data_IF_538596101503
#
_entry.id   IF_538596101503
#
_cell.length_a   1.000
_cell.length_b   1.000
_cell.length_c   1.000
_cell.angle_alpha   90.00
_cell.angle_beta   90.00
_cell.angle_gamma   90.00
#
_symmetry.space_group_name_H-M   'P 1'
#
loop_
_entity.id
_entity.type
_entity.pdbx_description
1 polymer ?
#
# COMPACT_ATOMS: atom_id res chain seq x y z
N UNK A 1 13.72 -10.72 -5.56
CA UNK A 1 14.06 -9.82 -6.16
C UNK A 1 15.54 -9.76 -6.94
N UNK A 2 15.92 -9.42 -7.55
CA UNK A 2 17.57 -9.76 -8.21
C UNK A 2 18.14 -9.04 -7.67
N UNK A 3 18.08 -7.75 -7.15
CA UNK A 3 19.38 -6.60 -6.16
C UNK A 3 18.56 -6.83 -4.77
N UNK A 4 19.39 -8.23 -4.51
CA UNK A 4 18.98 -8.46 -2.95
C UNK A 4 19.04 -7.57 -1.62
N UNK A 5 20.58 -7.17 -1.75
CA UNK A 5 20.51 -6.08 -1.22
C UNK A 5 19.99 -4.38 -0.99
N UNK A 6 19.25 -4.23 -1.91
CA UNK A 6 18.40 -2.92 -1.76
C UNK A 6 16.26 -3.79 -1.79
N UNK A 7 17.04 -4.54 -1.00
CA UNK A 7 15.56 -5.32 -0.25
C UNK A 7 15.37 -4.60 0.86
N UNK A 8 13.73 -3.96 1.31
CA UNK A 8 13.36 -3.58 2.57
C UNK A 8 12.94 -4.99 3.06
N UNK A 9 13.18 -5.30 4.24
CA UNK A 9 12.81 -5.98 5.52
C UNK A 9 10.72 -5.96 4.85
N UNK A 10 10.28 -7.13 5.26
CA UNK A 10 8.86 -7.32 5.26
C UNK A 10 8.05 -6.22 6.54
N UNK A 11 8.52 -6.14 7.33
CA UNK A 11 8.62 -4.80 8.91
C UNK A 11 8.45 -3.78 8.21
N UNK A 12 9.68 -3.01 7.56
CA UNK A 12 10.13 -2.00 6.74
C UNK A 12 9.09 -1.57 5.90
N UNK A 13 8.72 -2.53 5.14
CA UNK A 13 7.40 -2.64 4.10
C UNK A 13 5.85 -2.33 4.44
N UNK A 14 5.84 -2.78 5.36
CA UNK A 14 4.99 -2.87 6.19
C UNK A 14 4.53 -1.76 6.65
N UNK A 15 5.22 -0.70 7.53
CA UNK A 15 5.56 0.03 8.24
C UNK A 15 5.13 1.57 6.67
N UNK A 16 5.72 0.91 5.72
CA UNK A 16 5.36 2.18 4.65
C UNK A 16 3.87 2.33 4.41
N UNK A 17 3.27 1.03 4.54
CA UNK A 17 1.85 0.27 3.84
C UNK A 17 1.30 1.05 5.03
N UNK A 18 1.32 1.32 6.33
CA UNK A 18 0.95 1.76 7.05
C UNK A 18 0.71 3.20 7.40
N UNK A 19 2.13 4.16 6.78
CA UNK A 19 1.94 5.11 6.96
C UNK A 19 1.58 6.07 5.53
N UNK A 20 1.17 5.58 4.53
CA UNK A 20 0.91 6.04 3.19
C UNK A 20 -0.61 6.31 3.16
N UNK A 21 -1.13 7.22 2.27
CA UNK A 21 -2.64 7.22 2.41
C UNK A 21 -2.85 7.30 0.95
N UNK A 22 -1.87 7.01 -0.16
CA UNK A 22 -2.65 6.65 -1.17
C UNK A 22 -1.23 5.59 -2.04
N UNK A 23 -1.77 5.04 -3.22
CA UNK A 23 -0.98 4.25 -3.96
C UNK A 23 -1.69 3.70 -5.44
N UNK A 24 -0.85 3.20 -6.28
CA UNK A 24 -1.27 2.93 -7.55
C UNK A 24 -2.09 1.46 -7.69
N UNK A 25 -3.22 1.05 -8.10
CA UNK A 25 -3.76 0.07 -7.97
C UNK A 25 -3.76 -0.25 -9.58
N UNK A 26 -2.88 -1.47 -9.54
CA UNK A 26 -2.60 -2.03 -10.63
C UNK A 26 -3.88 -3.18 -11.16
N UNK A 27 -4.59 -3.38 -11.97
CA UNK A 27 -5.56 -4.18 -12.89
C UNK A 27 -5.31 -4.59 -14.04
N UNK A 28 -6.06 -5.94 -14.68
CA UNK A 28 -6.03 -6.32 -16.13
C UNK A 28 -7.41 -5.60 -16.83
N UNK A 29 -7.59 -4.27 -17.39
CA UNK A 29 -7.82 -3.48 -17.81
C UNK A 29 -8.74 -3.86 -19.12
N UNK A 30 -9.25 -3.42 -20.01
CA UNK A 30 -10.03 -4.21 -21.39
C UNK A 30 -9.07 -4.21 -22.03
N UNK A 31 -9.17 -4.98 -23.19
CA UNK A 31 -7.99 -5.15 -24.61
C UNK A 31 -7.09 -5.70 -24.01
N UNK A 32 -6.56 -6.06 -22.86
CA UNK A 32 -5.49 -6.49 -22.50
C UNK A 32 -4.33 -5.46 -21.94
N UNK A 33 -4.76 -4.24 -21.74
CA UNK A 33 -4.05 -3.25 -21.15
C UNK A 33 -3.97 -3.53 -19.75
N UNK A 34 -2.82 -2.87 -19.19
CA UNK A 34 -2.54 -2.78 -17.92
C UNK A 34 -3.69 -1.79 -17.43
N UNK A 35 -4.23 -1.48 -16.28
CA UNK A 35 -4.33 -0.36 -15.89
C UNK A 35 -4.07 -0.06 -14.79
N UNK A 36 -3.85 1.03 -14.32
CA UNK A 36 -3.29 1.61 -13.67
C UNK A 36 -4.14 2.97 -12.81
N UNK A 37 -4.28 2.70 -11.65
CA UNK A 37 -5.34 3.86 -10.91
C UNK A 37 -4.98 4.23 -9.68
N UNK A 38 -4.34 5.48 -9.25
CA UNK A 38 -4.26 6.21 -8.22
C UNK A 38 -5.76 5.98 -7.34
N UNK A 39 -5.25 5.66 -6.16
CA UNK A 39 -6.43 5.55 -5.11
C UNK A 39 -5.77 5.43 -3.67
N UNK A 40 -6.82 6.44 -2.35
CA UNK A 40 -6.48 6.07 -1.13
C UNK A 40 -6.77 4.65 -0.90
N UNK A 41 -6.05 3.97 0.51
CA UNK A 41 -6.19 3.04 1.23
C UNK A 41 -5.83 2.84 2.50
N UNK A 42 -6.20 1.75 3.16
CA UNK A 42 -5.80 1.71 4.91
C UNK A 42 -5.47 -0.01 4.44
N UNK A 43 -4.03 -0.17 5.24
CA UNK A 43 -3.61 -1.40 5.41
C UNK A 43 -3.89 -1.95 6.74
N UNK A 44 -4.23 -3.07 6.91
CA UNK A 44 -4.72 -3.24 8.12
C UNK A 44 -4.80 -5.01 7.79
N UNK A 45 -3.75 -5.50 8.93
CA UNK A 45 -3.66 -7.20 9.01
C UNK A 45 -3.39 -8.32 7.86
N UNK A 46 -2.23 -7.50 6.93
CA UNK A 46 -2.07 -8.36 5.67
C UNK A 46 -2.86 -7.68 4.66
N UNK A 47 -4.00 -7.01 4.52
CA UNK A 47 -4.65 -6.44 3.98
C UNK A 47 -4.81 -5.12 3.57
N UNK A 48 -5.29 -5.00 2.18
CA UNK A 48 -5.57 -3.20 1.71
C UNK A 48 -7.33 -3.34 1.49
N UNK A 49 -7.20 -2.20 1.76
CA UNK A 49 -8.77 -2.02 1.94
C UNK A 49 -9.27 -0.91 1.37
N UNK A 50 -10.14 -0.41 0.40
CA UNK A 50 -10.37 0.75 -0.49
C UNK A 50 -11.66 0.35 -0.60
N UNK A 51 -12.47 1.61 -1.09
CA UNK A 51 -13.84 1.80 -1.19
C UNK A 51 -13.53 3.31 -2.84
N UNK A 52 -14.70 2.56 -3.61
CA UNK A 52 -15.36 2.80 -4.75
C UNK A 52 -16.80 3.21 -5.13
N UNK A 53 -17.22 4.05 -5.85
CA UNK A 53 -18.64 3.69 -6.43
C UNK A 53 -19.21 2.72 -6.71
N UNK A 54 -20.53 2.60 -6.79
CA UNK A 54 -20.92 1.30 -7.24
C UNK A 54 -20.74 0.80 -8.67
N UNK A 55 -20.03 1.39 -9.58
CA UNK A 55 -19.68 1.43 -10.71
C UNK A 55 -18.86 2.15 -11.62
N UNK A 56 -18.02 1.64 -12.83
CA UNK A 56 -16.71 2.02 -13.38
C UNK A 56 -15.66 1.01 -13.77
N UNK A 57 -15.10 1.49 -14.59
CA UNK A 57 -13.67 0.70 -15.10
C UNK A 57 -12.61 -0.12 -13.97
N UNK A 58 -12.58 0.41 -12.71
CA UNK A 58 -11.81 -0.06 -12.08
C UNK A 58 -12.97 -1.39 -11.10
N UNK A 59 -13.68 -1.29 -10.87
CA UNK A 59 -14.71 -2.19 -10.44
C UNK A 59 -14.94 -3.46 -11.86
N UNK A 60 -15.33 -2.87 -12.93
CA UNK A 60 -15.22 -4.06 -14.15
C UNK A 60 -14.27 -4.71 -14.39
N UNK A 61 -12.94 -3.89 -14.11
CA UNK A 61 -11.87 -4.54 -14.00
C UNK A 61 -11.63 -5.92 -12.79
N UNK A 62 -12.14 -5.37 -12.03
CA UNK A 62 -12.06 -6.40 -10.18
C UNK A 62 -12.83 -7.30 -10.76
N UNK A 63 -14.34 -7.14 -11.00
CA UNK A 63 -15.00 -8.59 -11.49
C UNK A 63 -14.71 -9.24 -12.43
N UNK A 64 -13.99 -8.88 -13.78
CA UNK A 64 -13.07 -9.45 -14.39
C UNK A 64 -12.16 -10.61 -14.30
N UNK A 65 -11.03 -9.71 -13.41
CA UNK A 65 -10.04 -10.64 -13.01
C UNK A 65 -9.68 -10.27 -11.40
N UNK A 66 -9.11 -11.43 -10.09
CA UNK A 66 -9.15 -10.94 -9.16
C UNK A 66 -7.81 -11.17 -8.88
N UNK A 67 -6.64 -10.78 -9.90
CA UNK A 67 -5.11 -10.78 -9.90
C UNK A 67 -5.14 -8.97 -9.71
N UNK A 68 -4.08 -8.66 -8.94
CA UNK A 68 -3.78 -7.42 -8.68
C UNK A 68 -2.21 -7.11 -8.49
N UNK A 69 -1.98 -5.94 -8.22
CA UNK A 69 -0.31 -4.98 -8.02
C UNK A 69 -0.99 -3.80 -7.12
N UNK A 70 -0.12 -3.39 -6.27
CA UNK A 70 -0.20 -2.29 -5.52
C UNK A 70 1.02 -1.72 -5.01
N UNK A 71 0.99 -0.55 -5.83
CA UNK A 71 2.79 0.29 -5.47
C UNK A 71 2.15 1.33 -4.88
N UNK A 72 2.96 1.92 -3.51
CA UNK A 72 3.39 2.84 -2.98
C UNK A 72 4.75 3.35 -3.00
N UNK A 73 5.21 4.71 -3.54
CA UNK A 73 6.28 5.40 -3.44
C UNK A 73 6.06 6.21 -2.09
N UNK A 74 7.15 5.52 -1.18
CA UNK A 74 7.52 6.27 -0.15
C UNK A 74 8.42 7.07 -0.11
N UNK A 75 9.41 7.41 -0.95
CA UNK A 75 10.55 7.96 -1.48
C UNK A 75 10.59 8.66 -2.48
N UNK A 76 10.77 9.63 -3.07
CA UNK A 76 11.20 10.24 -4.39
C UNK A 76 11.65 11.54 -4.61
N UNK A 77 13.18 11.30 -4.64
CA UNK A 77 14.18 12.59 -3.79
C UNK A 77 14.85 12.44 -4.84
N UNK A 78 15.25 13.21 -6.31
CA UNK A 78 16.09 13.42 -7.33
C UNK A 78 17.16 13.85 -6.78
N UNK A 79 18.35 13.59 -6.60
CA UNK A 79 19.87 13.86 -6.72
C UNK A 79 20.43 14.65 -8.08
N UNK A 80 20.44 15.66 -8.43
CA UNK A 80 21.12 16.00 -9.74
C UNK A 80 22.63 16.33 -9.76
N UNK A 81 23.24 16.03 -8.84
CA UNK A 81 24.63 16.44 -8.63
C UNK A 81 25.42 14.72 -8.44
N UNK A 82 24.21 13.71 -8.16
CA UNK A 82 24.60 12.79 -8.16
C UNK A 82 24.49 11.97 -9.67
N UNK A 83 23.45 12.36 -10.46
CA UNK A 83 22.58 11.50 -11.25
C UNK A 83 22.19 10.34 -11.13
N UNK A 84 21.31 10.59 -9.64
CA UNK A 84 20.65 9.50 -9.31
C UNK A 84 19.43 9.82 -8.50
N UNK A 85 18.32 9.00 -8.19
CA UNK A 85 17.30 9.80 -7.29
C UNK A 85 17.21 8.23 -6.31
N UNK A 86 17.24 8.85 -4.96
CA UNK A 86 16.85 8.26 -3.83
C UNK A 86 15.25 7.78 -3.14
N UNK A 87 14.73 6.64 -3.51
CA UNK A 87 14.05 6.04 -3.99
C UNK A 87 13.85 5.44 -2.97
N UNK A 88 12.56 4.88 -2.23
CA UNK A 88 11.80 3.76 -1.80
C UNK A 88 10.23 3.91 -1.78
N UNK A 89 9.82 2.04 -2.16
CA UNK A 89 8.63 1.90 -2.75
C UNK A 89 8.52 0.57 -2.49
N UNK A 90 7.14 0.41 -2.33
CA UNK A 90 6.45 -1.18 -2.07
C UNK A 90 5.60 -1.34 -2.81
N UNK A 91 5.77 -2.68 -3.46
CA UNK A 91 4.58 -3.66 -4.19
C UNK A 91 4.40 -5.03 -3.87
N UNK A 92 2.81 -4.87 -3.38
CA UNK A 92 2.17 -5.69 -3.11
C UNK A 92 1.50 -6.74 -4.15
N UNK A 93 1.21 -7.86 -4.47
CA UNK A 93 1.04 -8.58 -5.51
C UNK A 93 -0.35 -9.50 -4.30
N UNK A 94 -1.06 -9.67 -4.65
CA UNK A 94 -2.25 -10.28 -4.35
C UNK A 94 -3.44 -10.64 -4.90
N UNK A 95 -4.70 -10.62 -4.18
CA UNK A 95 -5.89 -11.09 -4.89
C UNK A 95 -7.01 -10.07 -3.80
N UNK A 96 -8.26 -9.32 -5.43
CA UNK A 96 -8.70 -8.41 -4.82
C UNK A 96 -10.33 -8.86 -5.19
N UNK A 97 -11.09 -8.46 -4.54
CA UNK A 97 -12.41 -8.79 -4.48
C UNK A 97 -13.45 -7.38 -4.29
N UNK A 98 -14.45 -7.46 -4.62
CA UNK A 98 -15.54 -6.33 -3.89
C UNK A 98 -16.41 -7.46 -2.84
N UNK A 99 -16.56 -6.45 -1.44
CA UNK A 99 -16.87 -7.00 -0.94
C UNK A 99 -18.53 -7.25 -0.88
N UNK A 100 -19.01 -7.95 -0.50
CA UNK A 100 -20.35 -8.44 -0.85
C UNK A 100 -21.28 -8.63 0.64
N UNK A 101 -20.38 -8.97 1.59
CA UNK A 101 -21.27 -9.11 3.26
C UNK A 101 -21.24 -7.78 3.44
N UNK A 102 -22.38 -7.22 4.08
CA UNK A 102 -22.67 -6.09 4.48
C UNK A 102 -21.88 -5.84 5.87
N UNK A 103 -21.57 -6.75 6.95
CA UNK A 103 -20.99 -6.63 8.14
C UNK A 103 -19.23 -6.56 7.99
N UNK A 104 -19.12 -7.23 6.64
CA UNK A 104 -17.77 -6.83 6.47
C UNK A 104 -17.64 -5.29 5.75
N UNK A 105 -18.71 -5.07 4.53
CA UNK A 105 -18.82 -4.18 4.28
C UNK A 105 -18.28 -2.92 5.36
N UNK A 106 -19.51 -3.23 6.30
CA UNK A 106 -19.41 -1.92 7.67
C UNK A 106 -18.42 -1.81 8.29
N UNK A 107 -17.78 -3.17 8.64
CA UNK A 107 -16.08 -3.43 9.24
C UNK A 107 -15.34 -2.47 8.51
N UNK A 108 -14.85 -2.59 6.75
CA UNK A 108 -13.97 -1.71 6.44
C UNK A 108 -14.26 -0.51 6.33
N UNK A 109 -15.66 -0.07 6.04
CA UNK A 109 -16.21 1.14 6.20
C UNK A 109 -15.74 2.10 7.19
N UNK A 110 -15.73 1.38 8.42
CA UNK A 110 -15.23 1.62 9.64
C UNK A 110 -13.62 2.33 9.78
N UNK A 111 -13.06 0.76 9.15
CA UNK A 111 -11.50 0.91 9.28
C UNK A 111 -11.19 2.49 8.20
N UNK A 112 -11.57 2.40 7.19
CA UNK A 112 -11.18 3.45 6.42
C UNK A 112 -11.78 5.15 7.04
N UNK A 113 -12.87 5.25 7.38
CA UNK A 113 -13.33 6.40 8.10
C UNK A 113 -12.82 6.57 9.55
N UNK A 114 -12.38 6.04 10.29
CA UNK A 114 -10.95 5.79 11.37
C UNK A 114 -9.66 6.33 10.88
N UNK A 115 -9.84 5.62 9.91
CA UNK A 115 -7.81 5.83 9.66
C UNK A 115 -8.05 7.78 9.02
N UNK A 116 -8.96 8.27 8.62
CA UNK A 116 -9.07 9.54 7.79
C UNK A 116 -9.62 10.29 8.67
N UNK A 117 -10.40 10.12 9.37
CA UNK A 117 -10.95 11.04 10.42
C UNK A 117 -10.88 10.65 12.32
N UNK A 118 -9.68 10.61 12.07
CA UNK A 118 -9.60 9.92 13.69
C UNK A 118 -10.88 10.56 14.71
N UNK A 119 -10.91 10.04 15.46
CA UNK A 119 -12.09 10.80 16.90
C UNK A 119 -12.83 11.71 16.88
N UNK A 120 -13.85 10.78 15.62
CA UNK A 120 -15.01 11.59 14.93
C UNK A 120 -16.13 10.44 15.00
N UNK A 121 -16.60 9.74 15.66
CA UNK A 121 -17.22 8.69 15.86
C UNK A 121 -18.54 9.09 15.39
N UNK A 122 -19.38 10.29 15.94
CA UNK A 122 -20.12 10.27 15.75
C UNK A 122 -20.85 10.94 14.49
N UNK A 123 -19.54 11.50 13.60
CA UNK A 123 -19.72 12.59 12.34
C UNK A 123 -19.69 10.96 11.41
N UNK A 124 -18.43 10.19 11.62
CA UNK A 124 -18.35 8.35 11.02
C UNK A 124 -19.38 7.64 11.06
N UNK A 125 -20.11 7.96 12.15
CA UNK A 125 -21.61 6.91 12.07
C UNK A 125 -22.82 7.42 11.42
N UNK A 126 -22.88 9.04 11.55
CA UNK A 126 -23.65 9.63 10.40
C UNK A 126 -23.39 9.32 8.90
N UNK A 127 -22.35 9.22 8.57
CA UNK A 127 -21.73 9.24 7.12
C UNK A 127 -22.03 7.66 6.90
N UNK A 128 -21.73 6.39 7.61
CA UNK A 128 -21.97 5.40 7.19
C UNK A 128 -23.49 4.96 7.07
N UNK A 129 -24.38 5.64 7.66
CA UNK A 129 -25.92 5.94 7.66
C UNK A 129 -26.50 6.07 6.35
N UNK A 130 -25.86 7.24 6.05
CA UNK A 130 -25.87 8.10 4.57
C UNK A 130 -24.99 7.50 3.63
N UNK A 131 -24.03 7.07 3.62
CA UNK A 131 -23.61 6.62 2.32
C UNK A 131 -23.09 5.39 2.16
N UNK A 132 -23.22 4.09 3.15
CA UNK A 132 -22.68 2.57 2.97
C UNK A 132 -23.40 2.09 2.07
N UNK A 133 -24.81 2.66 1.69
CA UNK A 133 -25.46 1.76 0.75
C UNK A 133 -25.09 2.26 -0.76
N UNK A 134 -24.34 3.41 -0.61
CA UNK A 134 -23.74 3.95 -1.93
C UNK A 134 -22.43 3.58 -2.29
N UNK A 135 -21.53 2.67 -1.55
CA UNK A 135 -20.06 2.68 -1.95
C UNK A 135 -20.04 0.81 -1.90
N UNK A 136 -18.99 1.40 -2.54
CA UNK A 136 -17.95 -0.47 -2.27
C UNK A 136 -17.07 -0.25 -1.41
N UNK A 137 -17.01 -1.39 -0.94
CA UNK A 137 -15.86 -2.23 -0.14
C UNK A 137 -15.12 -3.00 -1.07
N UNK A 138 -13.56 -2.95 -1.19
CA UNK A 138 -13.24 -3.47 -2.07
C UNK A 138 -11.85 -4.11 -0.74
N UNK A 139 -11.63 -5.57 -1.04
CA UNK A 139 -10.42 -6.30 -0.25
C UNK A 139 -9.03 -6.72 -1.36
N UNK A 140 -8.32 -6.20 -0.81
CA UNK A 140 -7.21 -6.96 -1.55
C UNK A 140 -6.39 -7.78 -0.32
N UNK A 141 -6.24 -8.98 -0.60
CA UNK A 141 -5.74 -9.86 0.20
C UNK A 141 -4.04 -10.14 -0.50
N UNK A 142 -3.44 -9.81 0.29
CA UNK A 142 -1.50 -9.40 0.31
C UNK A 142 -1.31 -11.26 -0.20
N UNK A 143 -0.80 -11.79 -1.05
CA UNK A 143 -0.30 -13.29 -1.21
C UNK A 143 1.56 -13.03 -1.15
N UNK A 144 1.93 -11.65 -1.93
CA UNK A 144 3.33 -11.08 -1.96
C UNK A 144 3.83 -9.85 -1.62
N UNK A 145 4.98 -9.16 -1.09
CA UNK A 145 5.54 -8.08 -0.53
C UNK A 145 6.62 -8.07 -1.16
N UNK A 146 7.30 -6.77 -1.46
CA UNK A 146 8.16 -6.34 -2.08
C UNK A 146 8.35 -5.12 -1.95
N UNK A 147 9.66 -4.85 -0.84
CA UNK A 147 9.94 -3.14 -0.56
C UNK A 147 11.49 -3.24 -1.47
N UNK A 148 11.63 -2.00 -1.96
CA UNK A 148 13.00 -1.70 -2.67
C UNK A 148 13.70 -0.41 -2.30
N UNK A 149 14.79 0.21 -1.81
CA UNK A 149 15.03 1.13 -1.88
C UNK A 149 16.20 1.86 -2.70
N UNK A 150 16.74 2.94 -2.69
CA UNK A 150 18.09 3.06 -3.45
C UNK A 150 19.16 2.63 -2.95
N UNK A 151 20.16 2.25 -3.52
CA UNK A 151 21.87 1.62 -2.65
C UNK A 151 22.37 2.75 -1.92
N UNK A 152 22.16 4.29 -2.42
CA UNK A 152 22.71 5.25 -1.39
C UNK A 152 21.68 5.57 0.08
N UNK A 153 20.57 4.70 -0.09
CA UNK A 153 19.75 4.68 1.15
C UNK A 153 19.99 3.59 1.97
N UNK A 154 20.28 2.35 1.24
CA UNK A 154 20.83 1.64 2.10
C UNK A 154 22.32 1.44 2.35
N UNK A 155 23.17 2.18 1.78
CA UNK A 155 24.58 2.29 2.32
C UNK A 155 24.32 3.56 3.67
N UNK A 156 23.39 4.61 3.85
CA UNK A 156 23.53 4.94 4.83
C UNK A 156 22.68 4.47 6.26
N UNK A 157 21.85 3.98 5.71
CA UNK A 157 21.11 2.56 7.08
C UNK A 157 22.37 2.70 7.47
N UNK A 158 22.84 1.21 6.49
CA UNK A 158 23.88 0.28 7.26
C UNK A 158 24.92 0.85 8.07
N UNK A 159 25.76 2.22 7.52
CA UNK A 159 26.49 2.88 8.44
C UNK A 159 26.11 4.29 9.51
N UNK A 160 24.76 3.88 9.60
CA UNK A 160 24.39 4.48 11.05
C UNK A 160 23.50 3.37 12.10
N UNK A 161 23.56 2.02 11.60
CA UNK A 161 23.18 0.42 12.43
C UNK A 161 24.89 0.83 13.30
N UNK A 162 25.97 0.91 12.12
CA UNK A 162 27.25 0.58 12.77
C UNK A 162 28.17 1.75 13.69
N UNK A 163 27.45 2.68 13.81
CA UNK A 163 27.21 3.83 14.76
C UNK A 163 26.74 3.42 16.04
N UNK A 164 25.51 3.18 16.24
CA UNK A 164 24.96 2.44 17.14
C UNK A 164 25.00 1.23 17.94
N UNK A 165 25.83 0.55 17.24
CA UNK A 165 26.30 -0.98 17.64
C UNK A 165 28.09 -0.71 17.76
N UNK A 166 28.44 -0.01 17.73
CA UNK A 166 30.18 -0.32 17.85
C UNK A 166 30.73 -1.39 18.67
N UNK A 167 30.43 -2.47 19.43
CA UNK A 167 30.91 -3.61 20.18
C UNK A 167 31.32 -4.84 19.02
N UNK A 168 31.10 -4.32 17.83
CA UNK A 168 31.36 -5.75 16.78
C UNK A 168 32.71 -5.73 16.25
N UNK A 169 33.69 -4.92 16.33
CA UNK A 169 34.77 -4.77 15.72
C UNK A 169 35.71 -6.01 15.97
N UNK A 170 36.28 -6.80 15.12
CA UNK A 170 37.21 -8.03 15.46
C UNK A 170 38.20 -7.38 16.13
N UNK A 171 38.82 -7.54 17.40
CA UNK A 171 40.42 -7.89 17.70
C UNK A 171 41.37 -8.31 16.75
N UNK A 172 42.34 -7.60 16.16
CA UNK A 172 43.06 -8.13 15.20
C UNK A 172 44.12 -9.39 15.88
#
# INVERSE_FOLDING_TARGET
>A
MRRKRQQLSDEESISILQKATSGTLALLGDGGYPYAVPISYVYDDGNLYFHSAMSGHKVDAIRNCDKASFCVIDQDCVRPAEYTTYFRSVIAFGRIRIVEDESEKLAIARILGNRYNPNQEEALQKELEHGLARMLAIRFDIEHLTGKEAIELMKQREQHQARLDPAESPMK
#
